data_IF_973787663417
#
_entry.id   IF_973787663417
#
_cell.length_a   1.000
_cell.length_b   1.000
_cell.length_c   1.000
_cell.angle_alpha   90.00
_cell.angle_beta   90.00
_cell.angle_gamma   90.00
#
_symmetry.space_group_name_H-M   'P 1'
#
loop_
_entity.id
_entity.type
_entity.pdbx_description
1 polymer ?
#
# COMPACT_ATOMS: atom_id res chain seq x y z
N UNK A 1 11.78 -25.20 -8.97
CA UNK A 1 12.87 -25.87 -7.89
C UNK A 1 12.88 -25.35 -6.12
N UNK A 2 12.67 -25.77 -5.64
CA UNK A 2 12.91 -25.61 -4.18
C UNK A 2 14.59 -24.93 -3.77
N UNK A 3 13.97 -23.63 -3.21
CA UNK A 3 14.92 -22.73 -2.33
C UNK A 3 15.11 -22.82 -1.01
N UNK A 4 16.24 -22.51 -0.45
CA UNK A 4 16.71 -22.70 1.14
C UNK A 4 17.16 -21.09 1.28
N UNK A 5 16.60 -20.47 2.07
CA UNK A 5 16.97 -18.84 2.22
C UNK A 5 17.90 -18.95 4.09
N UNK A 6 19.13 -18.65 3.98
CA UNK A 6 19.68 -18.55 5.04
C UNK A 6 19.95 -16.99 5.66
N UNK A 7 19.60 -16.44 6.75
CA UNK A 7 19.92 -15.28 7.31
C UNK A 7 19.42 -15.25 8.73
N UNK A 8 19.31 -14.06 9.37
CA UNK A 8 18.50 -13.33 10.63
C UNK A 8 17.30 -13.00 10.44
N UNK A 9 16.50 -14.31 10.79
CA UNK A 9 15.26 -13.53 10.05
C UNK A 9 14.22 -13.25 11.45
N UNK A 10 13.45 -12.21 10.49
CA UNK A 10 12.56 -11.80 11.35
C UNK A 10 10.98 -10.90 11.02
N UNK A 11 10.46 -11.70 11.70
CA UNK A 11 8.77 -11.50 10.89
C UNK A 11 7.85 -11.19 11.84
N UNK A 12 6.78 -10.90 12.31
CA UNK A 12 5.46 -10.42 12.68
C UNK A 12 3.82 -11.74 12.33
N UNK A 13 4.01 -12.61 13.05
CA UNK A 13 3.11 -13.30 12.84
C UNK A 13 1.93 -13.08 13.90
N UNK A 14 1.57 -12.33 14.72
CA UNK A 14 0.86 -11.46 15.65
C UNK A 14 0.81 -9.86 15.43
N UNK A 15 0.15 -9.20 15.74
CA UNK A 15 0.40 -8.03 15.52
C UNK A 15 1.10 -6.99 16.65
N UNK A 16 1.28 -8.13 17.80
CA UNK A 16 2.34 -6.68 18.77
C UNK A 16 3.72 -7.62 19.29
N UNK A 17 4.05 -8.65 18.13
CA UNK A 17 5.63 -9.19 18.34
C UNK A 17 5.70 -10.06 17.48
N UNK A 18 7.31 -9.60 17.48
CA UNK A 18 7.83 -9.98 16.42
C UNK A 18 8.46 -11.75 16.93
N UNK A 19 8.82 -12.48 15.49
CA UNK A 19 9.30 -13.60 15.62
C UNK A 19 10.77 -13.78 15.09
N UNK A 20 11.71 -14.24 15.86
CA UNK A 20 13.50 -13.85 15.96
C UNK A 20 13.95 -15.04 15.44
N UNK A 21 14.97 -15.50 14.70
CA UNK A 21 15.31 -16.86 14.35
C UNK A 21 17.16 -16.02 13.89
N UNK A 22 17.94 -16.29 14.80
CA UNK A 22 19.16 -16.40 14.63
C UNK A 22 19.90 -17.46 13.54
N UNK A 23 20.61 -16.74 12.51
CA UNK A 23 20.85 -17.99 11.45
C UNK A 23 20.00 -19.07 11.34
N UNK A 24 18.63 -18.17 10.90
CA UNK A 24 17.45 -18.84 10.39
C UNK A 24 17.40 -19.28 9.26
N UNK A 25 16.25 -20.34 8.68
CA UNK A 25 16.47 -20.45 7.21
C UNK A 25 14.68 -20.73 6.65
N UNK A 26 14.63 -20.23 5.69
CA UNK A 26 13.23 -19.76 5.17
C UNK A 26 13.14 -21.34 3.47
N UNK A 27 12.69 -22.15 3.76
CA UNK A 27 12.33 -23.37 2.71
C UNK A 27 11.01 -22.97 1.72
N UNK A 28 11.25 -22.36 0.37
CA UNK A 28 10.19 -21.52 -0.59
C UNK A 28 10.29 -22.80 -1.49
N UNK A 29 9.19 -23.10 -1.65
CA UNK A 29 8.61 -24.16 -2.59
C UNK A 29 8.48 -23.30 -4.28
N UNK A 30 8.57 -24.20 -5.27
CA UNK A 30 8.78 -23.59 -7.00
C UNK A 30 7.83 -22.64 -7.40
N UNK A 31 6.80 -22.24 -6.96
CA UNK A 31 5.87 -21.55 -6.78
C UNK A 31 5.92 -20.16 -5.93
N UNK A 32 7.03 -20.25 -5.64
CA UNK A 32 7.30 -18.97 -4.73
C UNK A 32 6.33 -19.23 -2.94
N UNK A 33 6.02 -20.25 -2.50
CA UNK A 33 5.49 -20.60 -1.42
C UNK A 33 6.17 -21.03 -0.40
N UNK A 34 5.94 -20.07 1.10
CA UNK A 34 6.95 -20.80 1.84
C UNK A 34 6.26 -22.27 2.56
N UNK A 35 7.37 -23.21 2.26
CA UNK A 35 6.96 -24.42 3.10
C UNK A 35 7.16 -24.64 4.52
N UNK A 36 8.68 -24.22 5.00
CA UNK A 36 8.50 -24.02 6.84
C UNK A 36 9.43 -22.77 6.87
N UNK A 37 9.78 -22.00 7.88
CA UNK A 37 10.61 -21.54 8.49
C UNK A 37 11.35 -22.27 9.85
N UNK A 38 12.69 -22.37 10.17
CA UNK A 38 13.17 -22.50 11.00
C UNK A 38 14.73 -22.45 11.53
N UNK A 39 15.07 -22.13 12.60
CA UNK A 39 16.68 -22.55 12.82
C UNK A 39 17.39 -23.95 12.92
N UNK A 40 16.16 -24.64 12.51
CA UNK A 40 17.11 -26.01 12.34
C UNK A 40 16.83 -26.68 10.55
N UNK A 41 17.90 -26.65 10.19
CA UNK A 41 17.95 -27.15 8.49
C UNK A 41 17.06 -28.30 8.29
N UNK A 42 17.61 -29.22 9.30
CA UNK A 42 17.17 -30.60 9.17
C UNK A 42 15.17 -31.13 9.23
N UNK A 43 14.79 -29.96 9.78
CA UNK A 43 13.44 -30.14 9.99
C UNK A 43 12.21 -29.42 9.11
N UNK A 44 13.24 -29.14 7.72
CA UNK A 44 12.64 -28.43 6.37
C UNK A 44 12.12 -29.46 5.24
N UNK A 45 12.74 -30.43 5.60
CA UNK A 45 11.97 -31.80 4.05
C UNK A 45 12.61 -31.05 2.78
N UNK A 46 14.00 -30.33 2.91
CA UNK A 46 14.56 -29.94 1.35
C UNK A 46 16.09 -30.34 1.59
N UNK A 47 16.09 -31.53 1.21
CA UNK A 47 17.68 -32.27 1.62
C UNK A 47 18.41 -31.64 0.48
N UNK A 48 17.65 -31.57 -0.65
CA UNK A 48 18.55 -31.27 -2.09
C UNK A 48 17.93 -30.13 -2.34
N UNK A 49 17.35 -29.02 -1.71
CA UNK A 49 17.31 -27.67 -1.86
C UNK A 49 18.59 -26.59 -2.12
N UNK A 50 18.91 -26.01 -3.03
CA UNK A 50 19.74 -24.90 -3.23
C UNK A 50 19.68 -24.04 -1.80
N UNK A 51 20.52 -23.67 -0.72
CA UNK A 51 21.03 -23.25 0.15
C UNK A 51 21.60 -21.80 -0.47
N UNK A 52 20.62 -20.78 -0.10
CA UNK A 52 21.39 -18.84 -0.62
C UNK A 52 21.70 -18.61 0.96
N UNK A 53 22.64 -18.78 1.32
CA UNK A 53 23.23 -17.92 2.34
C UNK A 53 23.69 -16.50 2.42
N UNK A 54 22.57 -15.47 3.02
CA UNK A 54 23.20 -14.15 3.09
C UNK A 54 23.97 -13.60 4.76
N UNK A 55 24.91 -14.91 5.16
CA UNK A 55 25.61 -14.22 6.58
C UNK A 55 24.45 -14.11 7.34
N UNK A 56 25.27 -12.77 7.58
CA UNK A 56 25.14 -11.29 8.65
C UNK A 56 23.36 -10.64 8.35
N UNK A 57 23.59 -11.36 6.93
CA UNK A 57 21.93 -9.94 6.67
C UNK A 57 21.01 -10.25 7.74
N UNK A 58 20.00 -9.46 7.49
CA UNK A 58 18.41 -9.65 8.39
C UNK A 58 17.58 -10.33 6.75
N UNK A 59 16.59 -10.87 6.82
CA UNK A 59 15.51 -11.35 6.47
C UNK A 59 14.32 -11.12 7.02
N UNK A 60 13.58 -10.48 6.03
CA UNK A 60 12.31 -9.62 6.44
C UNK A 60 11.49 -9.87 5.30
N UNK A 61 9.99 -9.98 5.72
CA UNK A 61 8.94 -9.84 4.61
C UNK A 61 8.96 -8.36 3.85
N UNK A 62 8.47 -8.32 2.73
CA UNK A 62 8.56 -6.98 1.94
C UNK A 62 7.80 -6.31 2.62
N UNK A 63 8.04 -5.00 1.91
CA UNK A 63 6.74 -3.87 2.20
C UNK A 63 5.70 -3.56 1.25
N UNK A 64 4.49 -2.96 2.17
CA UNK A 64 3.11 -3.68 1.26
C UNK A 64 2.95 -1.82 1.26
N UNK A 65 2.85 -1.42 0.23
CA UNK A 65 2.40 -0.09 0.40
C UNK A 65 0.66 0.00 0.04
N UNK A 66 -0.43 0.42 0.85
CA UNK A 66 -1.77 0.38 1.09
C UNK A 66 -2.24 1.71 0.07
N UNK A 67 -1.49 2.93 0.08
CA UNK A 67 -2.29 3.72 -0.61
C UNK A 67 -1.19 4.41 -1.48
N UNK A 68 -1.03 4.64 -3.16
CA UNK A 68 -0.19 5.23 -3.74
C UNK A 68 -1.17 6.44 -4.76
N UNK A 69 -0.41 7.07 -5.44
CA UNK A 69 -0.51 8.27 -6.30
C UNK A 69 0.59 8.10 -7.70
N UNK A 70 0.73 7.07 -8.56
CA UNK A 70 2.03 7.12 -9.48
C UNK A 70 1.73 8.10 -10.14
N UNK A 71 0.90 8.43 -10.55
CA UNK A 71 0.80 9.88 -11.52
C UNK A 71 1.14 11.05 -10.46
N UNK A 72 1.24 11.38 -9.45
CA UNK A 72 2.04 12.20 -8.61
C UNK A 72 3.09 12.29 -8.42
N UNK A 73 3.67 11.07 -8.89
CA UNK A 73 5.52 10.94 -8.38
C UNK A 73 6.46 11.89 -8.70
N UNK A 74 6.00 13.16 -10.01
CA UNK A 74 7.02 14.10 -10.20
C UNK A 74 6.68 15.35 -8.68
N UNK A 75 5.48 15.65 -8.20
CA UNK A 75 5.19 16.55 -7.28
C UNK A 75 5.86 16.02 -5.78
N UNK A 76 6.32 14.59 -5.57
CA UNK A 76 6.61 14.40 -4.41
C UNK A 76 7.75 15.37 -3.46
N UNK A 77 7.33 16.18 -2.06
CA UNK A 77 8.22 17.10 -1.68
C UNK A 77 7.60 18.24 -2.32
N UNK A 78 6.60 18.62 -3.15
CA UNK A 78 6.50 20.46 -3.93
C UNK A 78 5.22 20.75 -3.18
N UNK A 79 5.36 21.84 -2.82
CA UNK A 79 4.23 22.68 -2.13
C UNK A 79 3.79 21.95 -1.20
N UNK A 80 4.73 21.80 -0.34
CA UNK A 80 3.58 20.87 1.05
C UNK A 80 3.14 22.53 2.27
N UNK A 81 3.13 23.54 1.73
CA UNK A 81 2.72 24.77 2.64
C UNK A 81 1.20 25.04 2.29
N UNK A 82 0.35 24.09 1.61
CA UNK A 82 -0.95 23.98 1.40
C UNK A 82 -1.70 22.97 1.84
N UNK A 83 -2.87 23.31 2.43
CA UNK A 83 -4.01 22.54 2.79
C UNK A 83 -4.89 21.47 1.68
N UNK A 84 -5.38 20.37 1.69
CA UNK A 84 -5.23 19.45 0.41
C UNK A 84 -6.46 19.66 -0.67
N UNK A 85 -7.47 20.43 -0.10
CA UNK A 85 -8.15 21.11 -1.42
C UNK A 85 -7.30 22.24 -2.53
N UNK A 86 -6.83 23.22 -2.27
CA UNK A 86 -5.72 23.97 -2.71
C UNK A 86 -4.73 23.39 -3.63
N UNK A 87 -4.52 21.99 -2.54
CA UNK A 87 -3.11 21.58 -3.30
C UNK A 87 -3.33 20.83 -4.54
N UNK A 88 -4.82 19.94 -4.57
CA UNK A 88 -5.30 19.24 -5.43
C UNK A 88 -5.35 20.09 -6.62
N UNK A 89 -6.02 21.11 -6.53
CA UNK A 89 -5.98 22.43 -7.74
C UNK A 89 -4.49 22.74 -8.37
N UNK A 90 -3.84 23.10 -7.62
CA UNK A 90 -2.84 23.76 -8.11
C UNK A 90 -1.81 22.93 -8.38
N UNK A 91 -1.61 21.59 -8.13
CA UNK A 91 -0.75 20.91 -8.06
C UNK A 91 -0.75 19.64 -8.98
N UNK A 92 -1.91 19.20 -8.29
CA UNK A 92 -2.27 17.71 -8.08
C UNK A 92 -2.54 17.54 -9.90
N UNK A 93 -3.52 18.18 -10.02
CA UNK A 93 -4.45 17.97 -11.47
C UNK A 93 -3.73 18.33 -12.41
N UNK A 94 -3.00 19.35 -12.17
CA UNK A 94 -2.65 19.56 -13.14
C UNK A 94 -0.53 18.90 -13.95
N UNK A 95 0.01 17.60 -12.99
CA UNK A 95 0.33 16.85 -13.03
C UNK A 95 -0.37 15.57 -13.29
N UNK A 96 -1.40 15.32 -13.10
CA UNK A 96 -2.29 14.09 -13.60
C UNK A 96 -2.83 14.42 -15.29
N UNK A 97 -3.29 15.85 -15.80
CA UNK A 97 -3.45 16.18 -16.74
C UNK A 97 -2.25 15.37 -17.50
N UNK A 98 -1.13 15.73 -17.23
CA UNK A 98 0.29 15.01 -18.28
C UNK A 98 0.06 13.78 -18.91
N UNK A 99 -0.06 12.87 -17.92
CA UNK A 99 -0.62 11.43 -18.22
C UNK A 99 -1.31 11.27 -19.00
N UNK A 100 -2.34 11.98 -19.74
CA UNK A 100 -2.65 11.74 -21.19
C UNK A 100 -1.51 11.51 -22.24
N UNK A 101 -0.55 12.25 -22.32
CA UNK A 101 0.77 12.01 -23.23
C UNK A 101 1.48 10.39 -22.74
N UNK A 102 1.28 9.40 -23.49
CA UNK A 102 1.91 8.37 -23.34
C UNK A 102 3.63 7.92 -22.82
N UNK A 103 4.08 9.08 -23.71
CA UNK A 103 5.79 9.28 -24.21
C UNK A 103 5.98 9.40 -22.17
N UNK A 104 4.94 10.30 -21.50
CA UNK A 104 5.13 11.36 -20.27
C UNK A 104 5.10 10.19 -19.54
N UNK A 105 4.24 9.72 -19.12
CA UNK A 105 2.99 8.72 -18.66
C UNK A 105 4.31 7.41 -18.71
N UNK A 106 4.96 6.77 -19.72
CA UNK A 106 5.66 6.12 -19.73
C UNK A 106 7.07 6.11 -19.07
N UNK A 107 8.08 7.32 -19.36
CA UNK A 107 8.73 8.26 -18.67
C UNK A 107 8.63 7.99 -16.78
N UNK A 108 7.51 8.35 -16.48
CA UNK A 108 7.04 8.97 -14.80
C UNK A 108 6.98 7.33 -14.09
N UNK A 109 6.05 6.86 -14.99
CA UNK A 109 5.81 5.90 -14.11
C UNK A 109 7.10 4.62 -14.45
N UNK A 110 8.00 4.37 -15.17
CA UNK A 110 9.21 3.58 -15.17
C UNK A 110 10.20 4.27 -13.85
N UNK A 111 9.96 5.41 -13.51
CA UNK A 111 10.94 6.20 -12.47
C UNK A 111 10.21 5.73 -11.46
N UNK A 112 8.65 6.54 -11.05
CA UNK A 112 7.78 5.60 -10.01
C UNK A 112 8.41 4.31 -9.52
N UNK A 113 8.14 2.78 -10.58
CA UNK A 113 8.64 1.74 -10.11
C UNK A 113 9.98 1.43 -9.80
N UNK A 114 10.67 1.78 -10.45
CA UNK A 114 12.13 1.69 -10.06
C UNK A 114 12.34 2.23 -9.05
N UNK A 115 11.68 3.38 -8.14
CA UNK A 115 11.99 3.80 -6.83
C UNK A 115 11.43 3.30 -5.93
N UNK A 116 10.06 2.95 -6.29
CA UNK A 116 9.06 1.67 -5.21
C UNK A 116 10.15 0.31 -4.96
N UNK A 117 10.42 -0.15 -6.10
CA UNK A 117 11.74 -1.68 -5.96
C UNK A 117 12.94 -1.11 -5.11
N UNK A 118 13.51 -0.05 -5.54
CA UNK A 118 14.46 0.77 -4.49
C UNK A 118 13.88 0.74 -3.06
N UNK A 119 13.13 1.20 -2.86
CA UNK A 119 12.63 1.74 -1.27
C UNK A 119 11.88 0.02 -0.50
N UNK A 120 12.12 -1.39 -1.65
CA UNK A 120 11.82 -2.51 -0.91
C UNK A 120 10.02 -2.64 -0.65
N UNK A 121 9.21 -1.96 -1.41
CA UNK A 121 7.66 -2.55 -1.52
C UNK A 121 7.55 -3.41 -2.96
N UNK A 122 7.11 -4.69 -2.36
CA UNK A 122 7.01 -5.52 -3.40
C UNK A 122 5.20 -5.49 -3.63
N UNK A 123 4.24 -5.05 -2.95
CA UNK A 123 2.74 -4.62 -3.24
C UNK A 123 2.56 -3.50 -3.25
N UNK A 124 1.25 -3.26 -4.01
CA UNK A 124 1.22 -1.50 -4.00
C UNK A 124 -0.59 -1.79 -4.55
N UNK A 125 -0.92 -0.99 -3.51
CA UNK A 125 -2.68 -0.24 -3.87
C UNK A 125 -2.74 0.99 -4.69
N UNK A 126 -2.58 1.05 -5.81
CA UNK A 126 -2.05 2.17 -6.47
C UNK A 126 -2.89 3.21 -7.06
N UNK A 127 -3.70 4.36 -7.28
CA UNK A 127 -4.36 5.68 -7.70
C UNK A 127 -3.03 5.46 -8.91
N UNK A 128 -4.24 5.19 -10.50
CA UNK A 128 -3.35 6.03 -11.53
C UNK A 128 -4.14 6.84 -12.15
N UNK A 129 -4.69 7.47 -13.11
CA UNK A 129 -5.64 8.90 -13.56
C UNK A 129 -6.89 8.10 -14.28
N UNK A 130 -7.51 8.84 -14.56
CA UNK A 130 -8.58 8.48 -15.68
C UNK A 130 -8.54 8.25 -16.86
N UNK A 131 -7.06 8.17 -17.48
CA UNK A 131 -7.00 7.98 -18.72
C UNK A 131 -6.56 6.23 -18.69
N UNK A 132 -7.41 5.59 -19.33
CA UNK A 132 -7.76 4.31 -19.58
C UNK A 132 -6.07 3.75 -20.26
N UNK A 133 -5.88 3.73 -21.48
CA UNK A 133 -4.65 3.46 -22.40
C UNK A 133 -2.98 3.62 -21.64
N UNK A 134 -3.36 4.91 -20.19
CA UNK A 134 -2.34 5.04 -19.71
C UNK A 134 -2.01 4.03 -18.43
N UNK A 135 -2.92 4.03 -17.82
CA UNK A 135 -3.76 3.31 -16.63
C UNK A 135 -3.04 1.32 -17.19
N UNK A 136 -3.88 1.07 -18.62
CA UNK A 136 -2.93 -0.10 -18.61
C UNK A 136 -1.54 -0.23 -19.13
N UNK A 137 -0.86 1.00 -19.58
CA UNK A 137 0.88 0.94 -19.85
C UNK A 137 0.97 0.79 -18.46
N UNK A 138 0.83 1.40 -17.30
CA UNK A 138 1.28 1.39 -15.91
C UNK A 138 1.29 0.03 -14.90
N UNK A 139 0.13 -1.12 -15.57
CA UNK A 139 -0.21 -2.24 -15.47
C UNK A 139 0.73 -3.10 -16.11
N UNK A 140 0.45 -2.54 -17.49
CA UNK A 140 2.16 -3.82 -17.97
C UNK A 140 3.40 -3.59 -16.96
N UNK A 141 3.76 -2.13 -17.32
CA UNK A 141 4.96 -1.82 -16.43
C UNK A 141 5.08 -2.50 -14.94
N UNK A 142 4.28 -2.51 -14.36
CA UNK A 142 3.78 -3.47 -13.35
C UNK A 142 4.41 -4.88 -13.18
N UNK A 143 3.82 -5.17 -14.41
CA UNK A 143 4.28 -6.79 -14.90
C UNK A 143 5.08 -7.28 -15.06
N UNK A 144 6.09 -6.25 -15.81
CA UNK A 144 7.32 -6.71 -16.27
C UNK A 144 8.56 -6.26 -15.38
N UNK A 145 7.84 -5.46 -14.22
CA UNK A 145 8.87 -5.57 -13.35
C UNK A 145 8.94 -6.90 -12.39
N UNK A 146 8.37 -7.87 -11.92
CA UNK A 146 7.83 -8.93 -11.67
C UNK A 146 7.12 -8.46 -9.85
N UNK A 147 6.82 -7.35 -9.63
CA UNK A 147 6.13 -6.41 -8.39
C UNK A 147 4.60 -6.84 -8.57
N UNK A 148 4.17 -6.93 -7.32
CA UNK A 148 2.64 -7.22 -7.55
C UNK A 148 1.76 -5.99 -7.10
N UNK A 149 0.25 -5.64 -7.41
CA UNK A 149 -0.27 -4.37 -7.54
C UNK A 149 -1.88 -5.09 -7.53
N UNK A 150 -2.49 -3.88 -7.15
CA UNK A 150 -3.35 -3.46 -7.47
C UNK A 150 -3.61 -2.18 -8.15
N UNK A 151 -3.74 -2.14 -8.99
CA UNK A 151 -3.77 -0.77 -9.89
C UNK A 151 -5.27 -0.24 -10.53
N UNK A 152 -5.48 1.36 -10.20
CA UNK A 152 -7.02 1.88 -10.03
C UNK A 152 -7.04 2.79 -10.92
N UNK A 153 -7.33 2.74 -12.19
CA UNK A 153 -8.07 3.55 -13.09
C UNK A 153 -9.26 4.76 -12.33
N UNK A 154 -8.50 5.63 -12.61
CA UNK A 154 -9.27 6.78 -11.02
C UNK A 154 -10.58 7.08 -12.00
N UNK A 155 -12.07 7.07 -11.01
CA UNK A 155 -13.09 7.40 -11.91
C UNK A 155 -13.33 8.51 -11.07
N UNK A 156 -13.52 9.74 -12.11
CA UNK A 156 -14.37 11.34 -11.98
C UNK A 156 -14.98 11.93 -12.43
N UNK A 157 -16.21 12.63 -12.51
CA UNK A 157 -17.18 13.39 -13.19
C UNK A 157 -17.31 14.48 -12.99
N UNK A 158 -17.37 15.17 -11.86
CA UNK A 158 -17.87 16.19 -10.50
C UNK A 158 -16.61 16.76 -10.18
N UNK A 159 -16.76 17.84 -10.09
CA UNK A 159 -15.71 19.22 -9.11
C UNK A 159 -14.08 18.87 -10.11
N UNK A 160 -13.76 17.94 -10.60
CA UNK A 160 -12.52 17.87 -11.16
C UNK A 160 -12.14 18.68 -12.41
N UNK A 161 -11.44 18.98 -13.31
CA UNK A 161 -11.13 19.76 -14.43
C UNK A 161 -11.63 19.05 -15.56
N UNK A 162 -11.64 19.62 -16.65
CA UNK A 162 -12.74 19.08 -17.79
C UNK A 162 -11.66 18.08 -18.25
N UNK A 163 -10.48 18.40 -18.15
CA UNK A 163 -9.07 17.12 -19.18
C UNK A 163 -8.87 16.33 -18.47
N UNK A 164 -9.40 15.87 -16.95
CA UNK A 164 -9.24 14.93 -15.75
C UNK A 164 -11.21 13.75 -15.92
N UNK A 165 -12.17 15.00 -16.75
CA UNK A 165 -13.09 14.41 -16.20
C UNK A 165 -13.85 13.65 -17.36
N UNK A 166 -14.76 12.68 -16.91
CA UNK A 166 -14.88 11.15 -17.73
C UNK A 166 -17.01 11.00 -17.81
N UNK A 167 -17.53 10.79 -18.80
CA UNK A 167 -18.74 9.87 -18.99
C UNK A 167 -18.76 9.09 -18.55
N UNK A 168 -19.63 8.03 -17.35
CA UNK A 168 -19.66 6.88 -16.86
C UNK A 168 -19.90 5.81 -17.92
N UNK A 169 -20.40 5.87 -18.69
CA UNK A 169 -20.36 4.84 -20.11
C UNK A 169 -18.86 4.62 -20.75
N UNK A 170 -17.89 5.90 -20.15
CA UNK A 170 -16.39 5.82 -20.86
C UNK A 170 -15.42 5.03 -19.43
N UNK A 171 -15.65 5.07 -18.52
CA UNK A 171 -15.35 4.51 -17.27
C UNK A 171 -15.55 3.52 -17.07
N UNK A 172 -16.85 2.89 -17.20
CA UNK A 172 -17.47 1.25 -17.35
C UNK A 172 -16.46 0.84 -18.21
N UNK A 173 -16.26 1.24 -19.56
CA UNK A 173 -15.62 0.68 -20.62
C UNK A 173 -13.74 0.83 -20.24
N UNK A 174 -13.71 1.74 -20.36
CA UNK A 174 -11.96 1.13 -19.86
C UNK A 174 -11.93 0.29 -18.67
N UNK A 175 -12.82 0.30 -17.42
CA UNK A 175 -12.87 -0.61 -16.59
C UNK A 175 -13.16 -2.40 -17.17
N UNK A 176 -14.20 -2.77 -17.96
CA UNK A 176 -14.40 -3.65 -18.20
C UNK A 176 -12.83 -4.19 -19.80
N UNK A 177 -12.27 -3.56 -20.29
CA UNK A 177 -11.45 -3.46 -21.18
C UNK A 177 -10.40 -3.85 -20.08
N UNK A 178 -9.71 -3.23 -19.13
CA UNK A 178 -8.93 -3.13 -18.25
C UNK A 178 -9.15 -5.17 -17.22
N UNK A 179 -9.89 -5.10 -16.73
CA UNK A 179 -10.89 -6.63 -16.25
C UNK A 179 -10.05 -7.73 -16.99
N UNK A 180 -11.01 -7.81 -18.39
CA UNK A 180 -10.38 -8.54 -19.39
C UNK A 180 -8.99 -9.03 -19.78
N UNK A 181 -8.24 -7.85 -19.46
CA UNK A 181 -6.62 -8.51 -19.90
C UNK A 181 -6.15 -8.55 -18.07
N UNK A 182 -6.52 -7.97 -17.45
CA UNK A 182 -5.50 -8.36 -16.44
C UNK A 182 -6.30 -8.86 -15.38
N UNK A 183 -7.14 -9.46 -14.95
CA UNK A 183 -8.30 -10.20 -14.10
C UNK A 183 -8.34 -11.35 -14.03
N UNK A 184 -6.66 -11.79 -14.46
CA UNK A 184 -6.48 -13.04 -14.80
C UNK A 184 -6.56 -14.18 -13.32
N UNK A 185 -6.29 -15.49 -12.95
CA UNK A 185 -5.93 -16.01 -11.77
C UNK A 185 -4.85 -16.13 -11.77
N UNK A 186 -4.44 -15.79 -10.07
CA UNK A 186 -3.07 -15.94 -9.72
C UNK A 186 -1.94 -14.63 -10.79
N UNK A 187 -2.60 -14.01 -11.04
CA UNK A 187 -2.40 -12.42 -11.64
C UNK A 187 -1.81 -11.70 -10.36
N UNK A 188 -0.74 -11.18 -10.47
CA UNK A 188 0.63 -10.52 -9.94
C UNK A 188 0.13 -8.94 -9.51
N UNK A 189 -0.36 -8.52 -11.25
CA UNK A 189 -0.92 -7.55 -11.28
C UNK A 189 -2.36 -7.52 -11.56
N UNK A 190 -3.49 -6.66 -10.97
CA UNK A 190 -4.81 -7.02 -11.14
C UNK A 190 -5.40 -5.45 -10.92
N UNK A 191 -6.67 -5.14 -11.72
CA UNK A 191 -7.17 -3.92 -11.60
C UNK A 191 -7.79 -3.57 -10.08
N UNK A 192 -8.55 -2.91 -9.13
CA UNK A 192 -9.15 -2.39 -8.65
C UNK A 192 -10.22 -1.18 -8.80
N UNK A 193 -11.63 -0.84 -8.43
CA UNK A 193 -12.13 0.13 -8.41
C UNK A 193 -11.82 1.00 -7.70
N UNK A 194 -11.61 2.40 -8.20
CA UNK A 194 -11.43 3.70 -7.86
C UNK A 194 -11.92 4.58 -8.13
N UNK A 195 -13.21 4.96 -7.54
CA UNK A 195 -13.81 6.44 -7.23
C UNK A 195 -12.48 7.23 -6.79
N UNK A 196 -12.50 8.63 -7.40
CA UNK A 196 -11.31 8.89 -6.31
C UNK A 196 -11.48 9.38 -4.96
N UNK A 197 -12.76 9.72 -4.72
CA UNK A 197 -13.03 10.26 -4.05
C UNK A 197 -14.60 10.53 -3.91
N UNK A 198 -16.03 10.63 -2.75
CA UNK A 198 -17.38 10.97 -3.13
C UNK A 198 -17.51 12.33 -4.47
N UNK A 199 -16.71 13.45 -3.22
CA UNK A 199 -16.55 14.78 -3.65
C UNK A 199 -16.59 14.94 -5.50
N UNK A 200 -15.33 13.84 -6.07
CA UNK A 200 -15.46 14.13 -7.07
C UNK A 200 -16.01 13.35 -8.52
N UNK A 201 -17.30 12.24 -7.62
CA UNK A 201 -18.01 11.30 -8.47
C UNK A 201 -19.39 11.66 -8.25
N UNK A 202 -20.56 11.76 -9.32
CA UNK A 202 -21.75 11.90 -9.13
C UNK A 202 -22.13 10.67 -8.88
N UNK A 203 -23.44 10.34 -8.18
CA UNK A 203 -24.15 9.44 -7.78
C UNK A 203 -24.43 8.07 -8.55
N UNK A 204 -23.86 7.91 -9.79
CA UNK A 204 -24.31 7.58 -11.24
C UNK A 204 -22.92 6.70 -11.36
N UNK A 205 -21.93 7.33 -10.96
CA UNK A 205 -20.66 6.51 -11.24
C UNK A 205 -19.99 6.45 -9.99
N UNK A 206 -20.76 6.65 -8.96
CA UNK A 206 -20.49 5.62 -7.75
C UNK A 206 -21.26 4.58 -7.85
N UNK A 207 -22.41 4.40 -8.49
CA UNK A 207 -23.02 3.36 -8.68
C UNK A 207 -22.82 2.55 -9.60
N UNK A 208 -22.36 2.95 -10.37
CA UNK A 208 -21.20 1.98 -11.63
C UNK A 208 -20.30 1.50 -11.03
N UNK A 209 -19.55 2.06 -10.59
CA UNK A 209 -18.32 1.73 -9.69
C UNK A 209 -18.57 0.17 -9.06
N UNK A 210 -19.76 0.20 -8.20
CA UNK A 210 -20.40 -0.24 -7.30
C UNK A 210 -20.86 -1.72 -8.12
N UNK A 211 -21.69 -1.50 -8.88
CA UNK A 211 -22.13 -2.35 -9.89
C UNK A 211 -20.95 -3.28 -10.43
N UNK A 212 -19.52 -2.34 -11.16
CA UNK A 212 -18.78 -3.58 -11.69
C UNK A 212 -18.02 -3.95 -10.28
N UNK A 213 -17.56 -3.64 -9.02
CA UNK A 213 -17.06 -4.38 -8.08
C UNK A 213 -17.48 -5.75 -7.64
N UNK A 214 -18.51 -5.64 -7.55
CA UNK A 214 -19.33 -7.01 -7.13
C UNK A 214 -19.59 -7.80 -8.34
N UNK A 215 -20.06 -7.20 -9.60
CA UNK A 215 -20.06 -8.36 -10.70
C UNK A 215 -18.67 -8.77 -10.91
N UNK A 216 -18.24 -8.24 -10.78
CA UNK A 216 -16.45 -8.86 -11.07
C UNK A 216 -15.91 -9.21 -10.03
N UNK A 217 -15.85 -9.40 -8.83
CA UNK A 217 -15.72 -9.56 -7.70
C UNK A 217 -13.98 -8.83 -7.19
N UNK A 218 -14.46 -7.64 -7.76
CA UNK A 218 -12.60 -6.41 -7.53
C UNK A 218 -12.75 -5.85 -6.48
N UNK A 219 -11.66 -5.28 -6.13
CA UNK A 219 -11.50 -4.66 -4.40
C UNK A 219 -11.99 -3.36 -4.79
N UNK A 220 -11.96 -2.97 -3.81
CA UNK A 220 -12.30 -1.25 -4.12
C UNK A 220 -11.09 -0.46 -3.00
N UNK A 221 -10.77 0.53 -3.71
CA UNK A 221 -10.03 1.33 -3.11
C UNK A 221 -10.30 3.25 -3.19
N UNK A 222 -10.69 4.39 -2.14
CA UNK A 222 -10.94 5.38 -2.04
C UNK A 222 -10.28 6.41 -1.04
N UNK A 223 -10.62 7.64 -1.23
CA UNK A 223 -10.13 8.31 0.40
C UNK A 223 -11.32 8.54 1.61
N UNK A 224 -11.37 8.52 2.18
CA UNK A 224 -12.38 8.54 3.71
C UNK A 224 -12.00 9.83 4.49
N UNK A 225 -12.67 10.28 5.31
CA UNK A 225 -12.48 11.15 6.36
C UNK A 225 -11.02 11.78 6.27
N UNK A 226 -10.76 12.69 5.66
CA UNK A 226 -9.52 12.74 5.78
C UNK A 226 -9.27 14.41 5.95
N UNK A 227 -10.29 15.55 5.31
CA UNK A 227 -10.38 16.41 5.78
C UNK A 227 -11.84 16.94 6.60
N UNK A 228 -11.79 17.83 7.53
CA UNK A 228 -13.09 18.20 7.88
C UNK A 228 -13.78 19.06 6.92
N UNK A 229 -13.47 20.15 6.16
CA UNK A 229 -13.97 20.70 4.94
C UNK A 229 -14.57 19.55 3.73
N UNK A 230 -13.74 18.84 3.43
CA UNK A 230 -13.88 17.60 2.74
C UNK A 230 -15.04 16.63 3.19
N UNK A 231 -15.10 16.24 4.46
CA UNK A 231 -16.38 15.52 5.39
C UNK A 231 -17.46 16.67 4.54
N UNK A 232 -17.30 17.64 5.70
CA UNK A 232 -18.83 18.79 5.46
C UNK A 232 -19.08 18.73 3.68
N UNK A 233 -18.33 18.18 3.00
CA UNK A 233 -18.51 18.37 1.11
C UNK A 233 -19.45 17.55 0.73
N UNK A 234 -18.65 16.55 1.61
CA UNK A 234 -19.37 15.03 0.75
C UNK A 234 -21.22 15.00 1.85
N UNK A 235 -21.20 15.35 2.66
CA UNK A 235 -22.72 15.27 3.65
C UNK A 235 -23.23 16.47 2.79
N UNK A 236 -23.24 17.91 2.38
CA UNK A 236 -23.87 18.61 1.01
C UNK A 236 -24.15 17.79 0.02
N UNK A 237 -23.36 17.00 -0.38
CA UNK A 237 -23.32 16.33 -1.73
C UNK A 237 -24.00 15.06 -1.53
N UNK A 238 -24.04 14.06 -0.14
CA UNK A 238 -24.73 13.00 -0.39
C UNK A 238 -25.90 13.16 1.10
N UNK A 239 -26.88 13.98 0.83
CA UNK A 239 -27.50 14.69 2.02
C UNK A 239 -28.17 13.47 2.83
N UNK A 240 -28.76 12.37 2.30
CA UNK A 240 -29.29 11.26 2.67
C UNK A 240 -28.41 9.95 3.86
N UNK A 241 -26.96 10.24 3.28
CA UNK A 241 -25.91 9.96 4.00
C UNK A 241 -25.54 9.70 5.52
N UNK A 242 -25.66 9.01 6.48
CA UNK A 242 -25.43 9.41 8.38
C UNK A 242 -23.55 9.85 8.30
N UNK A 243 -22.71 9.06 7.72
CA UNK A 243 -21.14 9.05 7.48
C UNK A 243 -21.18 9.52 6.35
N UNK A 244 -19.33 9.20 6.38
CA UNK A 244 -18.74 9.56 4.48
C UNK A 244 -18.58 7.93 4.56
N UNK A 245 -18.68 6.93 5.08
CA UNK A 245 -18.48 5.61 5.30
C UNK A 245 -19.94 5.06 4.55
N UNK A 246 -20.86 5.84 4.93
CA UNK A 246 -22.42 5.12 4.45
C UNK A 246 -22.30 5.65 3.33
N UNK A 247 -21.58 7.12 2.94
CA UNK A 247 -22.15 7.73 1.25
C UNK A 247 -21.50 6.43 0.54
N UNK A 248 -20.09 5.65 0.81
CA UNK A 248 -19.75 4.91 0.09
C UNK A 248 -20.68 3.19 -0.33
N UNK A 249 -21.64 2.99 1.09
CA UNK A 249 -21.61 1.73 1.14
C UNK A 249 -23.55 1.84 0.68
N UNK A 250 -24.07 2.66 0.41
CA UNK A 250 -24.87 2.99 -0.04
C UNK A 250 -24.91 2.62 -1.80
N UNK A 251 -23.89 2.81 -2.56
CA UNK A 251 -23.61 2.32 -3.77
C UNK A 251 -22.74 0.88 -3.72
N UNK A 252 -22.62 0.03 -2.38
CA UNK A 252 -21.93 -1.25 -2.60
C UNK A 252 -20.34 -1.24 -3.01
N UNK A 253 -19.68 -0.24 -2.45
CA UNK A 253 -18.26 0.73 -2.36
C UNK A 253 -17.60 0.50 -1.28
N UNK A 254 -18.61 -0.46 0.24
CA UNK A 254 -17.69 -0.32 1.70
C UNK A 254 -17.66 -1.56 2.21
N UNK A 255 -16.59 -2.59 1.29
CA UNK A 255 -16.70 -3.79 2.25
C UNK A 255 -17.69 -5.13 1.56
N UNK A 256 -18.40 -4.32 0.70
CA UNK A 256 -19.21 -5.49 -0.29
C UNK A 256 -18.13 -6.78 -0.97
N UNK A 257 -16.95 -5.91 -1.47
CA UNK A 257 -16.11 -6.61 -1.82
C UNK A 257 -14.41 -6.12 -1.18
N UNK A 258 -13.35 -6.89 -1.14
CA UNK A 258 -12.52 -5.92 -0.38
C UNK A 258 -12.24 -5.05 -0.38
N UNK A 259 -11.93 -3.93 0.62
CA UNK A 259 -11.81 -2.36 0.38
C UNK A 259 -10.86 -1.82 1.16
N UNK A 260 -10.17 -1.14 0.69
CA UNK A 260 -9.20 -0.02 1.12
C UNK A 260 -9.83 1.27 0.98
N UNK A 261 -9.99 1.93 2.33
CA UNK A 261 -9.97 3.67 3.03
C UNK A 261 -8.61 4.39 3.11
N UNK A 262 -8.19 5.23 2.40
CA UNK A 262 -7.15 5.90 2.85
C UNK A 262 -7.68 7.14 3.92
N UNK A 263 -6.77 7.29 5.11
CA UNK A 263 -6.59 8.17 5.92
C UNK A 263 -7.35 8.50 7.25
N UNK A 264 -8.31 7.78 6.87
CA UNK A 264 -9.72 7.35 8.12
C UNK A 264 -9.16 8.40 9.28
N UNK A 265 -8.46 9.87 8.94
CA UNK A 265 -8.26 10.47 10.26
C UNK A 265 -9.44 10.97 10.92
N UNK A 266 -10.48 11.39 10.78
CA UNK A 266 -11.86 11.79 11.21
C UNK A 266 -12.62 10.88 11.61
N UNK A 267 -12.34 9.13 11.91
CA UNK A 267 -13.32 8.37 11.76
C UNK A 267 -13.50 7.79 13.00
N UNK A 268 -14.60 8.45 13.41
CA UNK A 268 -15.22 8.11 14.73
C UNK A 268 -16.93 7.16 14.96
N UNK A 269 -17.15 6.69 15.68
CA UNK A 269 -18.73 6.52 15.90
C UNK A 269 -19.53 5.47 14.69
N UNK A 270 -20.52 6.10 14.24
CA UNK A 270 -21.18 5.29 13.58
C UNK A 270 -20.48 4.72 12.09
N UNK A 271 -19.08 5.51 11.72
CA UNK A 271 -18.48 5.20 10.36
C UNK A 271 -17.65 4.03 11.16
N UNK A 272 -17.29 4.02 11.94
CA UNK A 272 -16.13 2.88 12.65
C UNK A 272 -16.81 1.78 12.89
N UNK A 273 -17.60 1.46 13.42
CA UNK A 273 -18.50 0.76 13.53
C UNK A 273 -18.87 0.11 12.29
N UNK A 274 -19.51 0.72 11.33
CA UNK A 274 -19.72 0.23 9.89
C UNK A 274 -18.23 -0.33 9.45
N UNK A 275 -17.26 0.61 9.52
CA UNK A 275 -15.71 -0.19 9.18
C UNK A 275 -15.64 -1.68 9.63
N UNK A 276 -16.08 -1.49 10.77
CA UNK A 276 -15.78 -2.98 11.36
C UNK A 276 -16.66 -3.64 10.63
N UNK A 277 -17.86 -3.29 11.29
CA UNK A 277 -18.47 -4.68 10.51
C UNK A 277 -18.64 -5.15 8.87
N UNK A 278 -18.37 -4.06 7.96
CA UNK A 278 -17.31 -4.29 6.50
C UNK A 278 -16.33 -5.02 6.73
N UNK A 279 -15.57 -4.61 7.40
CA UNK A 279 -14.02 -5.19 6.98
C UNK A 279 -13.31 -4.36 6.46
N UNK A 280 -13.64 -3.16 6.35
CA UNK A 280 -13.08 -2.03 5.69
C UNK A 280 -11.33 -1.96 5.91
N UNK A 281 -10.24 -2.11 5.19
CA UNK A 281 -9.02 -1.93 5.84
C UNK A 281 -8.66 -0.05 5.85
N UNK A 282 -8.05 0.10 6.60
CA UNK A 282 -7.72 1.45 6.44
C UNK A 282 -6.15 1.51 6.01
N UNK A 283 -6.05 2.28 4.92
CA UNK A 283 -4.46 2.56 4.47
C UNK A 283 -4.29 3.97 5.13
N UNK A 284 -3.41 3.78 6.37
CA UNK A 284 -2.81 4.91 7.43
C UNK A 284 -1.81 5.41 6.79
N UNK A 285 -1.85 7.12 6.42
CA UNK A 285 -0.95 7.92 5.49
C UNK A 285 -0.15 8.91 6.42
N UNK A 286 0.46 8.67 6.97
CA UNK A 286 0.55 9.36 8.57
C UNK A 286 1.82 10.31 8.08
N UNK A 287 2.44 10.37 6.59
CA UNK A 287 3.60 11.35 6.26
C UNK A 287 3.05 12.34 5.40
N UNK A 288 1.49 11.80 4.77
CA UNK A 288 0.65 13.12 3.71
C UNK A 288 0.06 13.69 4.89
N UNK A 289 -0.59 12.85 5.67
CA UNK A 289 -1.36 13.49 6.98
C UNK A 289 -1.12 14.89 7.56
N UNK A 290 0.32 14.85 7.43
CA UNK A 290 1.27 15.57 8.30
C UNK A 290 1.23 17.01 7.06
N UNK A 291 1.78 16.83 6.38
CA UNK A 291 2.16 17.42 5.20
C UNK A 291 1.23 18.27 4.58
N UNK A 292 -0.20 18.10 4.27
CA UNK A 292 -1.29 18.31 3.69
C UNK A 292 -2.26 18.88 4.48
N UNK A 293 -1.92 19.09 5.82
CA UNK A 293 -2.40 20.34 6.98
C UNK A 293 -3.88 19.06 6.97
N UNK A 294 -3.97 18.40 7.20
CA UNK A 294 -5.63 17.51 7.49
C UNK A 294 -5.82 17.31 8.59
N UNK A 295 -5.32 18.29 9.69
CA UNK A 295 -5.80 19.10 10.50
C UNK A 295 -6.11 18.05 11.55
N UNK A 296 -5.73 16.91 11.77
CA UNK A 296 -6.13 16.05 12.52
C UNK A 296 -5.07 14.56 12.52
N UNK A 297 -4.88 13.94 14.04
CA UNK A 297 -4.11 12.83 13.72
C UNK A 297 -5.06 11.27 13.83
N UNK A 298 -5.00 10.70 12.78
CA UNK A 298 -5.55 9.22 12.93
C UNK A 298 -5.79 8.33 14.45
N UNK A 299 -6.88 8.53 14.49
CA UNK A 299 -7.09 7.49 15.96
C UNK A 299 -6.50 5.66 15.42
N UNK A 300 -5.51 5.63 15.37
CA UNK A 300 -4.81 4.23 14.69
C UNK A 300 -5.01 3.23 16.14
N UNK A 301 -4.53 3.32 17.53
CA UNK A 301 -4.38 2.66 18.14
C UNK A 301 -6.53 1.95 18.64
N UNK A 302 -7.35 3.26 18.60
CA UNK A 302 -8.70 2.75 18.81
C UNK A 302 -8.94 1.49 17.47
N UNK A 303 -8.40 1.64 15.92
CA UNK A 303 -8.95 0.65 14.96
C UNK A 303 -7.86 -0.12 15.21
N UNK A 304 -7.26 -0.43 15.96
CA UNK A 304 -6.21 -1.55 16.21
C UNK A 304 -7.06 -2.89 18.00
N UNK A 305 -7.70 -1.25 18.26
CA UNK A 305 -8.47 -2.07 19.65
C UNK A 305 -9.72 -2.74 18.95
N UNK A 306 -10.36 -1.93 18.40
CA UNK A 306 -11.69 -2.50 17.68
C UNK A 306 -11.60 -3.56 16.57
N UNK A 307 -10.25 -3.86 16.51
CA UNK A 307 -10.21 -5.18 15.13
C UNK A 307 -10.66 -4.58 13.97
N UNK A 308 -10.16 -3.45 13.33
CA UNK A 308 -10.37 -2.86 12.14
C UNK A 308 -8.93 -2.84 11.54
N UNK A 309 -8.77 -3.70 10.23
CA UNK A 309 -7.52 -3.59 9.73
C UNK A 309 -6.86 -2.43 9.31
N UNK A 310 -5.48 -2.57 9.95
CA UNK A 310 -4.87 -1.01 9.55
C UNK A 310 -3.43 -1.63 8.46
N UNK A 311 -3.26 -0.98 7.51
CA UNK A 311 -1.85 -1.00 6.80
C UNK A 311 -1.50 0.47 6.51
N UNK A 312 -0.27 0.34 6.09
CA UNK A 312 0.49 1.65 6.20
C UNK A 312 0.37 2.23 4.37
N UNK A 313 0.15 3.56 4.29
CA UNK A 313 0.45 3.77 2.66
C UNK A 313 1.34 5.10 2.67
N UNK A 314 2.20 5.10 1.51
CA UNK A 314 3.15 6.44 1.36
C UNK A 314 2.36 7.84 0.83
N UNK A 315 1.54 7.42 -0.13
CA UNK A 315 0.51 8.76 -0.42
C UNK A 315 1.39 9.59 -1.16
N UNK A 316 2.11 9.37 -1.26
CA UNK A 316 3.03 10.23 -2.84
C UNK A 316 1.61 10.91 -3.73
N UNK A 317 1.64 12.25 -3.99
CA UNK A 317 2.59 13.25 -3.61
C UNK A 317 2.28 14.00 -1.96
N UNK A 318 1.05 13.36 -1.21
CA UNK A 318 0.98 14.38 0.09
C UNK A 318 1.57 14.08 0.69
N UNK A 319 2.21 12.47 1.14
CA UNK A 319 3.10 12.27 1.46
C UNK A 319 4.44 12.50 0.46
N UNK A 320 5.58 12.55 1.31
CA UNK A 320 7.17 13.30 0.62
C UNK A 320 8.38 11.68 0.69
N UNK A 321 7.55 10.47 0.84
CA UNK A 321 8.82 9.64 1.11
C UNK A 321 7.76 8.19 0.21
N UNK A 322 8.60 7.36 -0.58
CA UNK A 322 7.83 6.04 -0.85
C UNK A 322 8.08 4.90 -0.31
N UNK A 323 9.46 5.10 0.72
CA UNK A 323 9.69 4.06 1.45
C UNK A 323 8.85 4.13 2.84
N UNK A 324 8.23 2.56 2.87
CA UNK A 324 7.11 2.61 4.04
C UNK A 324 7.91 2.37 5.23
N UNK A 325 9.05 2.05 5.47
CA UNK A 325 9.98 1.96 6.61
C UNK A 325 9.77 3.37 6.97
N UNK A 326 9.86 4.58 6.75
CA UNK A 326 10.14 5.84 6.86
C UNK A 326 8.59 6.18 6.89
N UNK A 327 7.74 5.69 6.27
CA UNK A 327 5.91 5.65 6.86
C UNK A 327 5.49 5.32 7.82
N UNK A 328 6.63 4.14 8.50
CA UNK A 328 6.08 3.53 9.67
C UNK A 328 7.12 3.89 10.90
N UNK A 329 7.81 4.78 10.78
CA UNK A 329 8.56 5.34 12.15
C UNK A 329 7.29 7.05 11.78
N UNK A 330 7.42 7.34 10.95
CA UNK A 330 6.09 8.69 11.31
C UNK A 330 4.60 8.02 12.16
N UNK A 331 4.06 6.78 11.51
CA UNK A 331 2.90 6.52 12.61
C UNK A 331 3.23 6.22 13.71
N UNK A 332 4.27 5.62 13.85
CA UNK A 332 5.08 5.87 15.31
C UNK A 332 4.73 7.21 15.86
N UNK A 333 5.63 7.89 15.35
CA UNK A 333 5.41 9.17 16.27
C UNK A 333 4.07 9.92 16.10
N UNK A 334 3.66 9.88 15.11
CA UNK A 334 1.86 10.37 15.61
C UNK A 334 1.12 9.44 16.40
N UNK A 335 1.43 8.02 16.73
CA UNK A 335 0.37 7.53 17.66
C UNK A 335 0.81 8.35 18.83
N UNK A 336 2.35 8.77 19.29
CA UNK A 336 2.79 9.03 20.45
C UNK A 336 2.38 10.70 20.61
N UNK A 337 2.08 11.23 19.42
CA UNK A 337 1.35 13.17 19.78
C UNK A 337 0.21 12.28 19.61
N UNK A 338 -0.40 11.39 19.26
CA UNK A 338 -1.95 11.44 20.14
C UNK A 338 -2.23 10.94 21.51
N UNK A 339 -1.55 9.54 21.52
CA UNK A 339 -1.16 9.48 23.25
C UNK A 339 -1.13 10.54 24.02
N UNK A 340 0.17 11.72 23.75
CA UNK A 340 0.41 12.63 24.63
C UNK A 340 -1.44 13.65 24.79
N UNK A 341 -2.22 13.69 23.80
CA UNK A 341 -3.41 14.14 24.39
C UNK A 341 -4.34 13.24 24.59
N UNK A 342 -4.05 12.10 24.75
CA UNK A 342 -5.35 10.71 24.72
C UNK A 342 -4.18 9.88 26.10
N UNK A 343 -4.19 10.04 27.17
CA UNK A 343 -2.94 9.25 27.49
C UNK A 343 -3.50 8.14 27.97
N UNK A 344 -4.56 7.70 27.84
CA UNK A 344 -5.53 6.48 27.82
C UNK A 344 -5.19 5.40 27.23
N UNK A 345 -5.04 6.12 25.59
CA UNK A 345 -4.73 4.78 24.41
C UNK A 345 -3.47 5.11 24.28
N UNK A 346 -2.29 3.69 24.65
CA UNK A 346 -1.13 3.46 24.43
C UNK A 346 -0.66 4.53 22.70
N UNK A 347 0.96 4.30 22.32
CA UNK A 347 1.10 4.58 21.41
C UNK A 347 1.62 2.98 20.56
N UNK A 348 1.83 3.37 18.91
CA UNK A 348 1.83 2.15 18.72
C UNK A 348 3.49 1.50 18.73
N UNK A 349 3.57 0.23 18.66
CA UNK A 349 4.99 -0.53 19.11
C UNK A 349 5.73 -0.91 17.76
N UNK A 350 6.67 -0.99 17.43
CA UNK A 350 7.74 -1.08 16.25
C UNK A 350 6.84 -2.28 15.93
N UNK A 351 6.69 -3.42 16.50
CA UNK A 351 6.29 -4.70 16.15
C UNK A 351 4.74 -4.07 15.68
N UNK A 352 4.12 -3.62 16.16
CA UNK A 352 2.88 -3.58 15.18
C UNK A 352 2.77 -2.43 14.25
N UNK A 353 3.63 -1.33 14.17
CA UNK A 353 3.25 -1.44 12.82
C UNK A 353 4.35 -1.57 11.99
N UNK A 354 5.03 -2.54 11.83
CA UNK A 354 5.87 -3.86 11.38
C UNK A 354 5.02 -4.44 10.77
N UNK A 355 4.06 -5.25 11.85
CA UNK A 355 2.79 -6.31 11.22
C UNK A 355 2.16 -5.22 10.64
N UNK A 356 1.64 -3.89 10.66
CA UNK A 356 0.55 -3.43 9.81
C UNK A 356 1.79 -2.65 8.51
N UNK A 357 2.85 -3.11 8.01
CA UNK A 357 3.41 -2.56 6.78
C UNK A 357 3.39 -4.02 6.11
N UNK A 358 3.37 -5.04 6.55
CA UNK A 358 3.93 -6.54 5.97
C UNK A 358 2.71 -7.52 6.27
N UNK A 359 2.46 -8.30 7.52
CA UNK A 359 1.34 -9.10 7.28
C UNK A 359 0.07 -8.70 6.88
N UNK A 360 -0.37 -7.50 7.65
CA UNK A 360 -1.79 -6.71 7.99
C UNK A 360 -2.29 -6.10 6.29
N UNK A 361 -1.17 -5.63 5.99
CA UNK A 361 -1.42 -4.78 4.75
C UNK A 361 -1.43 -6.35 3.62
N UNK A 362 -0.10 -7.19 3.23
CA UNK A 362 -0.01 -8.54 2.52
C UNK A 362 -1.06 -9.06 2.67
N UNK A 363 -1.93 -9.52 3.54
CA UNK A 363 -3.07 -9.69 3.55
C UNK A 363 -4.63 -9.16 2.61
N UNK A 364 -4.53 -8.28 2.54
CA UNK A 364 -5.35 -7.79 1.10
C UNK A 364 -4.40 -7.80 -0.37
N UNK A 365 -3.59 -8.66 -0.35
CA UNK A 365 -2.99 -9.39 -1.64
C UNK A 365 -3.37 -10.94 -1.82
N UNK A 366 -3.50 -11.55 -0.41
CA UNK A 366 -3.69 -12.78 -0.26
C UNK A 366 -2.64 -13.50 1.02
N UNK A 367 -1.99 -14.53 0.93
CA UNK A 367 -0.87 -14.76 2.20
C UNK A 367 0.33 -14.11 1.78
N UNK A 368 0.46 -12.93 2.27
CA UNK A 368 1.42 -12.07 2.00
C UNK A 368 2.28 -11.36 3.06
N UNK A 369 3.17 -11.06 3.13
CA UNK A 369 3.71 -10.12 4.60
C UNK A 369 4.53 -10.90 5.48
N UNK A 370 4.23 -12.59 5.80
CA UNK A 370 4.72 -13.28 6.22
C UNK A 370 5.59 -14.20 6.14
N UNK A 371 6.60 -15.36 7.03
CA UNK A 371 7.23 -16.79 6.38
C UNK A 371 6.35 -17.43 6.99
N UNK A 372 5.05 -17.73 7.78
CA UNK A 372 4.38 -18.81 7.86
C UNK A 372 4.22 -19.90 6.73
N UNK A 373 3.97 -21.02 6.62
CA UNK A 373 3.58 -22.07 5.64
C UNK A 373 2.49 -21.53 4.75
N UNK A 374 2.40 -22.04 3.17
CA UNK A 374 1.65 -21.54 2.16
C UNK A 374 1.35 -20.04 2.26
N UNK A 375 2.63 -18.85 2.80
CA UNK A 375 2.26 -17.83 2.12
C UNK A 375 3.58 -17.29 0.91
N UNK A 376 3.49 -16.63 0.65
CA UNK A 376 4.15 -16.03 -1.22
C UNK A 376 5.54 -15.35 -0.72
N UNK A 377 6.55 -15.91 -0.81
CA UNK A 377 7.92 -15.20 -0.23
C UNK A 377 8.36 -13.90 -0.61
N UNK A 378 7.51 -12.49 -0.74
CA UNK A 378 7.91 -11.52 -0.63
C UNK A 378 8.77 -10.84 0.41
N UNK A 379 9.88 -11.27 0.02
CA UNK A 379 10.95 -10.65 1.16
C UNK A 379 12.03 -9.84 0.57
N UNK A 380 12.81 -9.21 1.99
CA UNK A 380 13.79 -8.22 1.72
C UNK A 380 15.32 -8.72 2.36
N UNK A 381 16.19 -8.50 1.55
CA UNK A 381 17.49 -8.83 2.48
C UNK A 381 18.31 -7.55 3.07
N UNK A 382 18.56 -7.99 4.02
CA UNK A 382 18.90 -6.09 4.74
C UNK A 382 20.18 -6.08 5.37
N UNK A 383 20.78 -5.51 4.61
CA UNK A 383 22.60 -5.64 5.25
C UNK A 383 22.97 -4.03 5.89
N UNK A 384 22.95 -4.13 7.20
CA UNK A 384 22.82 -3.00 8.02
C UNK A 384 24.51 -2.74 8.73
N UNK A 385 25.77 -3.54 8.29
CA UNK A 385 26.88 -3.01 8.36
C UNK A 385 27.05 -1.64 8.58
N UNK A 386 27.21 -0.93 7.89
CA UNK A 386 26.86 0.57 7.51
C UNK A 386 26.28 1.41 8.42
N UNK A 387 25.26 0.53 9.62
CA UNK A 387 24.67 0.97 10.75
C UNK A 387 25.29 0.89 12.21
N UNK A 388 26.68 0.31 12.04
CA UNK A 388 27.52 0.19 13.10
C UNK A 388 26.66 -1.28 13.84
N UNK A 389 26.17 -1.74 13.72
CA UNK A 389 25.25 -2.96 13.96
C UNK A 389 26.04 -3.44 15.03
N UNK A 390 27.31 -3.77 15.00
CA UNK A 390 28.20 -4.78 16.18
C UNK A 390 27.67 -4.74 17.41
N UNK A 391 27.26 -5.53 17.96
CA UNK A 391 26.88 -5.96 19.40
C UNK A 391 25.43 -5.37 19.70
N UNK A 392 24.47 -5.12 18.90
CA UNK A 392 23.18 -5.10 18.94
C UNK A 392 22.22 -6.21 18.81
N UNK A 393 21.48 -6.67 19.76
CA UNK A 393 20.62 -7.74 19.58
C UNK A 393 19.65 -7.57 17.64
N UNK A 394 19.32 -8.41 17.74
CA UNK A 394 18.25 -8.60 16.22
C UNK A 394 17.37 -7.35 15.60
N UNK A 395 16.64 -7.23 16.98
CA UNK A 395 15.50 -6.63 17.13
C UNK A 395 16.28 -5.32 17.15
N UNK A 396 17.22 -4.80 17.70
CA UNK A 396 17.47 -3.37 17.76
C UNK A 396 18.09 -2.93 16.36
N UNK A 397 18.90 -3.84 16.06
CA UNK A 397 19.24 -3.75 14.21
C UNK A 397 18.18 -3.63 13.28
N UNK A 398 16.73 -4.17 13.25
CA UNK A 398 16.18 -4.25 12.45
C UNK A 398 15.30 -2.47 12.97
N UNK A 399 15.17 -2.14 14.29
CA UNK A 399 15.04 -0.86 14.88
C UNK A 399 15.98 0.23 14.22
N UNK A 400 17.43 0.11 14.29
CA UNK A 400 18.41 1.00 14.07
C UNK A 400 17.79 1.32 12.56
N UNK A 401 17.68 -0.04 11.34
CA UNK A 401 17.63 -0.33 10.21
C UNK A 401 16.28 1.09 9.80
N UNK A 402 15.41 0.85 10.67
CA UNK A 402 14.30 1.48 10.19
C UNK A 402 14.04 3.32 10.51
N UNK A 403 14.66 2.94 11.46
CA UNK A 403 15.11 4.44 11.86
C UNK A 403 16.14 5.43 11.31
N UNK A 404 16.68 4.46 11.00
CA UNK A 404 18.47 5.44 10.21
C UNK A 404 18.63 4.96 8.76
N UNK A 405 18.27 3.95 8.91
CA UNK A 405 18.86 3.15 7.41
C UNK A 405 17.80 3.61 6.01
N UNK A 406 18.15 3.54 4.94
CA UNK A 406 17.73 3.38 3.48
C UNK A 406 17.70 2.30 2.46
N UNK A 407 17.28 2.61 1.48
CA UNK A 407 17.58 1.79 0.09
C UNK A 407 18.82 1.35 0.20
N UNK A 408 19.75 1.88 0.58
CA UNK A 408 21.04 1.82 0.10
C UNK A 408 21.35 -0.13 1.01
N UNK A 409 20.81 -0.28 2.28
CA UNK A 409 20.19 -1.60 2.89
C UNK A 409 20.06 -2.69 2.64
N UNK A 410 19.07 -2.21 1.46
CA UNK A 410 18.02 -3.25 0.77
C UNK A 410 18.83 -3.99 -0.25
N UNK A 411 19.86 -5.01 0.23
CA UNK A 411 20.61 -5.81 -1.09
C UNK A 411 19.83 -6.83 -2.15
N UNK A 412 19.02 -7.45 -1.28
CA UNK A 412 18.21 -8.08 -2.45
C UNK A 412 16.39 -8.23 -1.94
N UNK A 413 15.70 -8.06 -3.18
CA UNK A 413 14.05 -8.03 -3.50
C UNK A 413 13.39 -9.40 -3.50
N UNK A 414 12.51 -9.76 -3.20
CA UNK A 414 11.94 -10.83 -3.85
C UNK A 414 10.48 -10.79 -3.96
N UNK A 415 9.78 -11.56 -4.76
CA UNK A 415 8.70 -11.75 -5.13
C UNK A 415 7.72 -12.64 -5.61
N UNK A 416 7.13 -13.38 -4.41
CA UNK A 416 6.47 -14.91 -4.88
C UNK A 416 8.01 -15.48 -5.03
N UNK A 417 8.64 -15.83 -4.12
CA UNK A 417 10.29 -17.03 -4.48
C UNK A 417 11.23 -16.04 -5.55
N UNK A 418 10.91 -15.38 -6.30
CA UNK A 418 11.49 -14.64 -7.54
C UNK A 418 12.13 -13.33 -7.34
N UNK A 419 13.84 -13.00 -7.26
CA UNK A 419 14.50 -12.38 -7.28
C UNK A 419 14.28 -11.00 -8.15
N UNK A 420 13.77 -9.98 -7.82
CA UNK A 420 13.53 -8.77 -8.47
C UNK A 420 15.00 -8.19 -8.44
N UNK A 421 15.69 -8.16 -9.75
CA UNK A 421 16.96 -7.33 -9.72
C UNK A 421 16.86 -6.13 -10.76
N UNK A 422 17.54 -5.41 -10.27
CA UNK A 422 18.16 -3.88 -10.74
C UNK A 422 17.67 -3.76 -12.35
N UNK A 423 18.44 -5.34 -12.97
CA UNK A 423 17.73 -5.41 -14.86
C UNK A 423 16.53 -5.66 -14.69
N UNK A 424 15.80 -5.82 -13.88
CA UNK A 424 14.29 -6.34 -14.80
C UNK A 424 13.66 -4.96 -14.37
N UNK A 425 14.28 -4.17 -13.48
CA UNK A 425 13.45 -2.76 -13.44
C UNK A 425 14.38 -1.75 -14.57
N UNK A 426 15.57 -1.84 -15.14
CA UNK A 426 16.17 -0.89 -16.07
C UNK A 426 15.99 -1.33 -17.22
N UNK A 427 15.53 -2.31 -17.76
CA UNK A 427 14.73 -2.80 -18.65
C UNK A 427 13.57 -1.97 -19.67
N UNK A 428 12.81 -1.42 -18.52
CA UNK A 428 11.51 -0.51 -19.04
C UNK A 428 11.87 1.10 -19.14
N UNK A 429 13.73 1.54 -18.50
CA UNK A 429 14.06 2.52 -19.02
C UNK A 429 14.51 3.32 -20.12
N UNK A 430 14.79 2.02 -20.51
CA UNK A 430 15.27 2.21 -22.44
C UNK A 430 13.82 2.30 -23.24
#
# INVERSE_FOLDING_TARGET
MKKVYKAHIIYTKEHNRFEVLENGYVAVDDKGRVIKVSSDLSVLGCEDAEIIDFGDSLLIPAMNDMHVHAPQYRNTGIAMDLELLPWLQNYTYPEEIKYADATYARRMYSRFLRDLWRCGTMRACVFATSHTENTRLLMRLFQETGMGAFVGKVGMNRNCPEELTEPVGEMVRGYESLIAEFNQSEALVRPIITPRFVPSCTSEMLQACGELAVKHQLPVQSHLSENKNEIAWVQSLEKDSTCYGDAYDRYGLFGQTPTVMAHCVYTEGEELELMKQRGVMVAHCPTSNLNIATGGIAPVRQFLEEGVLVGLGSDISGGHDLSIFRVMVYAIQMSKMYAFHHPERPFLTLAEAFWMATKAAGSFFGRVGSFEPGYEFDALVIDDHDLNHDQYPLLHRLERYIYLGDDRQIKHRFCRGKEITEMCITSMLL
#
